data_IF_207515771432
#
_entry.id   IF_207515771432
#
_cell.length_a   1.000
_cell.length_b   1.000
_cell.length_c   1.000
_cell.angle_alpha   90.00
_cell.angle_beta   90.00
_cell.angle_gamma   90.00
#
_symmetry.space_group_name_H-M   'P 1'
#
loop_
_entity.id
_entity.type
_entity.pdbx_description
1 polymer ?
#
# COMPACT_ATOMS: atom_id res chain seq x y z
N UNK A 1 -44.36 -45.42 -13.17
CA UNK A 1 -43.65 -45.02 -14.10
C UNK A 1 -43.32 -43.90 -13.69
N UNK A 2 -42.43 -43.81 -12.69
CA UNK A 2 -42.03 -42.24 -11.90
C UNK A 2 -40.71 -41.81 -12.42
N UNK A 3 -40.52 -41.14 -13.32
CA UNK A 3 -38.90 -40.04 -13.35
C UNK A 3 -38.83 -39.19 -12.38
N UNK A 4 -37.19 -39.70 -12.04
CA UNK A 4 -36.64 -39.31 -10.83
C UNK A 4 -35.77 -38.23 -11.36
N UNK A 5 -36.43 -36.78 -11.04
CA UNK A 5 -35.86 -35.76 -10.96
C UNK A 5 -34.56 -35.56 -10.25
N UNK A 6 -33.80 -35.86 -10.93
CA UNK A 6 -32.10 -35.54 -10.12
C UNK A 6 -31.64 -33.97 -10.23
N UNK A 7 -32.20 -33.41 -8.97
CA UNK A 7 -31.79 -32.16 -8.56
C UNK A 7 -30.10 -32.06 -8.68
N UNK A 8 -29.31 -31.52 -9.20
CA UNK A 8 -28.31 -31.43 -9.26
C UNK A 8 -27.92 -30.31 -8.07
N UNK A 9 -27.69 -30.85 -6.89
CA UNK A 9 -26.68 -29.32 -5.89
C UNK A 9 -26.04 -28.35 -6.42
N UNK A 10 -25.98 -27.57 -7.25
CA UNK A 10 -24.85 -26.93 -7.40
C UNK A 10 -24.50 -26.44 -6.03
N UNK A 11 -23.17 -27.19 -5.48
CA UNK A 11 -22.13 -27.06 -4.69
C UNK A 11 -21.82 -25.71 -4.64
N UNK A 12 -22.59 -25.14 -3.54
CA UNK A 12 -22.07 -23.26 -2.96
C UNK A 12 -20.92 -22.99 -2.41
N UNK A 13 -20.06 -23.16 -3.47
CA UNK A 13 -18.73 -22.51 -3.23
C UNK A 13 -18.43 -21.37 -2.69
N UNK A 14 -19.70 -20.49 -2.22
CA UNK A 14 -19.20 -19.45 -1.59
C UNK A 14 -18.75 -19.26 -0.04
N UNK A 15 -19.38 -20.64 0.71
CA UNK A 15 -18.69 -20.59 1.66
C UNK A 15 -16.80 -20.83 2.08
N UNK A 16 -16.34 -21.05 0.97
CA UNK A 16 -14.93 -21.50 0.89
C UNK A 16 -14.24 -20.30 0.43
N UNK A 17 -14.71 -19.19 0.86
CA UNK A 17 -14.00 -17.80 0.37
C UNK A 17 -12.96 -17.85 1.67
N UNK A 18 -11.26 -17.98 1.46
CA UNK A 18 -10.77 -17.65 2.36
C UNK A 18 -10.68 -16.31 3.08
N UNK A 19 -11.28 -15.79 4.24
CA UNK A 19 -11.25 -14.67 4.57
C UNK A 19 -9.87 -13.99 4.69
N UNK A 20 -9.11 -13.96 4.09
CA UNK A 20 -8.52 -12.63 3.62
C UNK A 20 -8.63 -11.66 4.34
N UNK A 21 -8.48 -11.11 5.14
CA UNK A 21 -8.80 -9.56 5.46
C UNK A 21 -8.40 -8.77 4.31
N UNK A 22 -9.66 -8.45 3.04
CA UNK A 22 -9.39 -7.68 1.87
C UNK A 22 -9.60 -6.49 2.65
N UNK A 23 -9.20 -5.13 2.49
CA UNK A 23 -9.57 -3.73 2.42
C UNK A 23 -10.44 -3.62 2.60
N UNK A 24 -11.59 -4.34 3.20
CA UNK A 24 -13.03 -3.64 2.31
C UNK A 24 -13.12 -1.87 2.77
N UNK A 25 -12.89 -1.20 1.70
CA UNK A 25 -12.93 0.24 1.17
C UNK A 25 -14.48 0.79 1.49
N UNK A 26 -14.96 -0.26 1.58
CA UNK A 26 -16.85 -0.37 1.10
C UNK A 26 -17.19 0.99 1.51
N UNK A 27 -17.18 1.73 2.46
CA UNK A 27 -17.60 3.10 2.55
C UNK A 27 -16.78 4.01 2.56
N UNK A 28 -15.72 4.11 2.09
CA UNK A 28 -15.24 5.62 1.14
C UNK A 28 -16.79 5.53 0.67
N UNK A 29 -17.34 6.66 0.38
CA UNK A 29 -18.22 7.89 -0.19
C UNK A 29 -17.81 7.79 -1.43
N UNK A 30 -18.73 6.94 -2.29
CA UNK A 30 -18.35 6.71 -3.87
C UNK A 30 -18.33 7.92 -4.22
N UNK A 31 -17.12 8.22 -4.81
CA UNK A 31 -16.64 9.54 -5.29
C UNK A 31 -17.21 9.42 -6.83
N UNK A 32 -17.86 10.39 -7.32
CA UNK A 32 -18.37 10.43 -8.43
C UNK A 32 -17.23 9.74 -9.41
N UNK A 33 -17.50 8.85 -10.51
CA UNK A 33 -16.71 8.56 -11.27
C UNK A 33 -15.55 9.13 -11.85
N UNK A 34 -14.65 8.64 -11.85
CA UNK A 34 -12.99 8.88 -12.44
C UNK A 34 -12.26 9.89 -11.46
N UNK A 35 -12.58 10.20 -9.74
CA UNK A 35 -12.27 10.70 -8.93
C UNK A 35 -10.31 10.35 -8.45
N UNK A 36 -9.78 11.56 -8.46
CA UNK A 36 -8.36 11.37 -7.97
C UNK A 36 -8.56 11.69 -6.58
N UNK A 37 -7.59 11.24 -5.47
CA UNK A 37 -7.65 11.80 -4.25
C UNK A 37 -7.81 12.92 -4.14
N UNK A 38 -6.89 13.62 -5.11
CA UNK A 38 -6.51 15.31 -4.93
C UNK A 38 -6.53 15.69 -6.31
N UNK A 39 -5.50 15.23 -6.87
CA UNK A 39 -5.43 15.69 -8.54
C UNK A 39 -4.60 14.41 -9.73
N UNK A 40 -4.85 14.06 -10.68
CA UNK A 40 -4.17 13.87 -11.56
C UNK A 40 -2.28 13.56 -11.45
N UNK A 41 -2.05 14.71 -11.18
CA UNK A 41 -0.46 14.68 -11.17
C UNK A 41 -0.53 14.54 -9.63
N UNK A 42 -0.67 14.47 -8.66
CA UNK A 42 -0.26 14.53 -6.93
C UNK A 42 -0.34 12.69 -7.37
N UNK A 43 -1.86 12.37 -7.23
CA UNK A 43 -1.57 11.35 -7.23
C UNK A 43 -0.61 10.49 -8.22
N UNK A 44 -0.72 10.75 -9.57
CA UNK A 44 0.22 9.65 -10.09
C UNK A 44 1.30 10.03 -9.28
N UNK A 45 2.09 11.02 -8.77
CA UNK A 45 3.45 11.30 -8.17
C UNK A 45 3.44 10.11 -6.88
N UNK A 46 2.53 10.61 -6.09
CA UNK A 46 1.98 10.21 -4.63
C UNK A 46 1.84 8.82 -4.33
N UNK A 47 0.41 8.43 -4.51
CA UNK A 47 -0.35 7.47 -4.89
C UNK A 47 0.06 6.27 -5.36
N UNK A 48 0.20 6.59 -6.90
CA UNK A 48 0.35 5.60 -8.41
C UNK A 48 1.90 5.50 -8.08
N UNK A 49 2.75 5.93 -7.77
CA UNK A 49 4.27 5.73 -7.20
C UNK A 49 4.74 5.86 -8.53
N UNK A 50 4.73 7.34 -8.91
CA UNK A 50 5.77 7.99 -9.81
C UNK A 50 7.06 8.33 -9.33
N UNK A 51 6.74 8.60 -7.64
CA UNK A 51 7.94 8.86 -7.36
C UNK A 51 9.09 7.97 -6.94
N UNK A 52 8.81 6.72 -7.04
CA UNK A 52 9.50 5.68 -6.64
C UNK A 52 10.08 5.03 -8.41
N UNK A 53 9.45 5.35 -9.18
CA UNK A 53 10.09 5.24 -11.02
C UNK A 53 11.06 6.48 -11.10
N UNK A 54 10.45 8.18 -10.66
CA UNK A 54 11.55 8.81 -10.52
C UNK A 54 13.07 8.68 -9.43
N UNK A 55 13.05 7.99 -8.63
CA UNK A 55 13.57 7.53 -8.01
C UNK A 55 14.75 6.53 -8.62
N UNK A 56 14.11 5.71 -9.27
CA UNK A 56 15.11 4.55 -9.60
C UNK A 56 15.87 4.84 -10.56
N UNK A 57 15.14 6.34 -11.78
CA UNK A 57 16.14 6.94 -12.52
C UNK A 57 17.15 7.48 -11.82
N UNK A 58 16.85 7.99 -10.64
CA UNK A 58 17.85 8.78 -9.88
C UNK A 58 18.75 7.82 -9.25
N UNK A 59 18.70 6.81 -8.70
CA UNK A 59 19.65 5.81 -8.06
C UNK A 59 20.41 5.38 -9.06
N UNK A 60 19.99 5.02 -10.13
CA UNK A 60 20.66 4.87 -11.61
C UNK A 60 21.43 5.84 -12.52
N UNK A 61 21.25 7.37 -12.37
CA UNK A 61 22.51 8.11 -12.32
C UNK A 61 23.33 8.43 -10.96
N UNK A 62 23.09 8.21 -10.29
CA UNK A 62 23.89 8.54 -9.01
C UNK A 62 25.26 7.00 -9.08
N UNK A 63 24.59 6.16 -8.89
CA UNK A 63 25.47 4.72 -9.18
C UNK A 63 26.00 5.14 -9.87
N UNK A 64 26.27 5.57 -11.20
CA UNK A 64 26.82 5.97 -12.58
C UNK A 64 27.97 6.86 -11.95
N UNK A 65 28.01 7.98 -10.89
CA UNK A 65 29.08 8.95 -10.37
C UNK A 65 29.45 7.98 -8.89
N UNK A 66 29.00 7.30 -8.32
CA UNK A 66 29.69 6.56 -7.22
C UNK A 66 29.24 7.00 -6.22
N UNK A 67 28.18 7.46 -5.87
CA UNK A 67 27.72 8.23 -4.07
C UNK A 67 26.70 7.41 -3.36
N UNK A 68 27.21 6.97 -2.66
CA UNK A 68 26.86 6.23 -1.33
C UNK A 68 25.58 6.33 -0.53
N UNK A 69 24.84 7.72 -0.30
CA UNK A 69 24.67 8.60 0.78
C UNK A 69 22.82 8.25 0.44
N UNK A 70 22.25 7.13 0.21
CA UNK A 70 21.09 7.07 0.44
C UNK A 70 19.92 6.47 1.45
N UNK A 71 20.96 5.89 2.26
CA UNK A 71 20.07 4.87 3.62
C UNK A 71 19.93 5.68 4.54
N UNK A 72 20.17 6.93 4.69
CA UNK A 72 19.28 8.22 5.57
C UNK A 72 17.93 8.49 4.85
N UNK A 73 17.60 8.30 3.65
CA UNK A 73 15.95 8.54 3.17
C UNK A 73 15.29 7.60 3.73
N UNK A 74 15.94 6.50 3.83
CA UNK A 74 15.23 5.31 3.85
C UNK A 74 14.31 5.05 5.20
N UNK A 75 15.65 5.62 6.37
CA UNK A 75 15.42 5.56 7.57
C UNK A 75 14.30 7.12 7.75
N UNK A 76 14.08 8.10 7.49
CA UNK A 76 13.48 9.05 7.64
C UNK A 76 12.16 8.42 7.22
N UNK A 77 11.82 8.22 5.77
CA UNK A 77 10.70 7.86 5.36
C UNK A 77 9.79 6.87 6.17
N UNK A 78 10.89 5.89 6.54
CA UNK A 78 10.43 4.57 7.48
C UNK A 78 9.95 5.30 8.72
N UNK A 79 10.28 5.57 9.53
CA UNK A 79 9.84 6.64 11.08
C UNK A 79 8.40 7.49 10.97
N UNK A 80 8.70 8.31 9.42
CA UNK A 80 7.54 9.17 8.96
C UNK A 80 6.11 8.55 9.00
N UNK A 81 6.09 7.26 8.28
CA UNK A 81 5.03 6.55 7.80
C UNK A 81 4.62 5.76 8.70
N UNK A 82 5.42 4.90 9.99
CA UNK A 82 4.91 4.73 11.16
C UNK A 82 4.06 5.18 11.73
N UNK A 83 4.78 6.64 11.85
CA UNK A 83 4.15 7.77 12.87
C UNK A 83 2.52 7.92 11.68
N UNK A 84 2.55 7.95 11.65
CA UNK A 84 1.06 8.40 10.29
C UNK A 84 0.03 7.04 10.86
N UNK A 85 0.46 6.08 11.20
CA UNK A 85 -0.16 4.99 11.49
C UNK A 85 -1.34 5.11 12.97
N UNK A 86 -0.10 5.69 13.71
CA UNK A 86 -0.62 6.03 14.90
C UNK A 86 -2.05 7.46 15.07
N UNK A 87 -1.33 8.18 14.00
CA UNK A 87 -2.38 9.39 13.63
C UNK A 87 -3.53 8.84 13.45
N UNK A 88 -3.73 7.67 11.94
CA UNK A 88 -5.00 7.01 12.17
C UNK A 88 -5.62 6.49 13.06
N UNK A 89 -5.36 5.94 13.68
CA UNK A 89 -5.99 5.58 14.79
C UNK A 89 -6.79 6.40 16.05
N UNK A 90 -5.64 7.57 16.47
CA UNK A 90 -6.03 8.32 17.40
C UNK A 90 -6.74 9.06 16.63
N UNK A 91 -7.14 9.63 15.45
CA UNK A 91 -8.22 10.77 14.78
C UNK A 91 -9.32 9.49 14.68
N UNK A 92 -9.54 8.50 14.29
CA UNK A 92 -10.76 7.70 14.33
C UNK A 92 -10.97 6.88 15.58
N UNK A 93 -10.39 7.67 16.80
CA UNK A 93 -10.68 6.53 18.24
C UNK A 93 -10.57 5.39 18.17
N UNK A 94 -10.07 4.79 17.58
CA UNK A 94 -9.99 3.29 17.22
C UNK A 94 -9.78 2.53 18.66
N UNK A 95 -8.76 3.20 19.50
CA UNK A 95 -8.56 2.90 20.92
C UNK A 95 -9.72 2.76 22.14
N UNK A 96 -10.69 3.85 21.59
CA UNK A 96 -12.08 3.52 22.72
C UNK A 96 -13.09 2.01 21.90
N UNK A 97 -12.96 1.53 20.36
CA UNK A 97 -14.12 0.99 19.91
C UNK A 97 -13.10 -0.50 19.69
N UNK A 98 -12.35 -0.67 19.71
CA UNK A 98 -11.11 -1.81 19.22
C UNK A 98 -9.68 -1.65 20.09
N UNK A 99 -9.92 -1.69 21.44
CA UNK A 99 -8.92 -1.64 22.61
C UNK A 99 -8.40 -2.93 22.23
N UNK A 100 -8.41 -3.97 21.93
CA UNK A 100 -7.58 -5.45 21.85
C UNK A 100 -6.74 -5.23 20.65
N UNK A 101 -7.75 -4.65 19.88
CA UNK A 101 -6.76 -4.71 18.39
C UNK A 101 -5.76 -4.01 18.37
N UNK A 102 -5.83 -2.44 19.45
CA UNK A 102 -4.90 -1.52 19.17
C UNK A 102 -4.18 -1.39 20.34
N UNK A 103 -4.60 -2.28 21.47
CA UNK A 103 -3.85 -2.02 22.26
C UNK A 103 -3.23 -3.65 23.11
N UNK A 104 -3.84 -4.03 22.68
CA UNK A 104 -3.75 -5.99 23.78
C UNK A 104 -2.71 -6.39 22.72
N UNK A 105 -2.90 -6.24 21.35
CA UNK A 105 -2.33 -7.33 20.49
C UNK A 105 -0.59 -6.69 19.88
N UNK A 106 -1.12 -5.40 20.00
CA UNK A 106 0.30 -4.79 19.89
C UNK A 106 1.57 -5.11 21.34
N UNK A 107 0.60 -5.02 22.12
CA UNK A 107 1.47 -4.95 23.43
C UNK A 107 2.30 -6.54 23.19
N UNK A 108 1.25 -7.13 23.24
CA UNK A 108 1.53 -8.74 23.58
C UNK A 108 2.98 -9.49 22.28
N UNK A 109 2.59 -8.41 21.18
CA UNK A 109 3.69 -8.26 19.78
C UNK A 109 5.19 -8.03 20.08
N UNK A 110 4.75 -6.75 20.89
CA UNK A 110 6.00 -5.99 21.45
C UNK A 110 6.61 -7.12 22.65
N UNK A 111 6.25 -7.66 23.31
CA UNK A 111 6.56 -8.51 24.36
C UNK A 111 7.31 -9.64 23.88
N UNK A 112 6.42 -10.15 23.14
CA UNK A 112 6.82 -11.56 22.26
C UNK A 112 8.28 -11.31 21.33
N UNK A 113 8.32 -10.41 20.36
CA UNK A 113 9.13 -9.69 19.94
C UNK A 113 10.48 -9.95 20.52
N UNK A 114 10.22 -9.03 21.96
CA UNK A 114 11.66 -8.70 23.09
C UNK A 114 11.93 -10.16 23.37
N UNK A 115 10.82 -11.04 24.20
CA UNK A 115 11.67 -11.94 24.48
C UNK A 115 11.84 -13.20 23.90
N UNK A 116 11.22 -13.24 22.19
CA UNK A 116 12.12 -13.90 21.10
C UNK A 116 13.56 -13.30 20.79
N UNK A 117 14.02 -12.09 21.46
CA UNK A 117 15.28 -11.62 21.00
C UNK A 117 16.56 -11.81 22.13
N UNK A 118 15.90 -11.98 23.22
CA UNK A 118 16.51 -11.95 24.55
C UNK A 118 16.95 -13.37 24.82
N UNK A 119 16.08 -14.38 23.93
CA UNK A 119 16.57 -15.90 23.65
C UNK A 119 17.18 -16.48 22.03
N UNK A 120 18.12 -15.69 21.87
CA UNK A 120 18.49 -15.79 20.91
C UNK A 120 17.75 -15.74 19.28
N UNK A 121 16.97 -15.43 18.98
CA UNK A 121 16.09 -15.74 17.92
C UNK A 121 16.00 -14.90 17.14
N UNK A 122 17.30 -13.84 16.81
CA UNK A 122 16.93 -12.55 16.28
C UNK A 122 17.41 -12.98 14.68
N UNK A 123 17.68 -14.18 14.38
CA UNK A 123 17.74 -14.68 12.80
C UNK A 123 16.09 -15.16 12.58
N UNK A 124 15.33 -15.64 13.37
CA UNK A 124 14.03 -15.67 12.99
C UNK A 124 13.00 -14.52 13.07
N UNK A 125 13.41 -13.45 14.20
CA UNK A 125 12.82 -12.83 13.90
C UNK A 125 13.24 -11.76 12.55
N UNK A 126 13.87 -11.73 12.02
CA UNK A 126 14.72 -11.20 10.80
C UNK A 126 14.52 -11.63 9.41
N UNK A 127 14.14 -12.37 9.35
CA UNK A 127 13.15 -13.25 8.74
C UNK A 127 11.51 -13.10 8.57
N UNK A 128 11.10 -13.38 9.85
CA UNK A 128 9.68 -13.12 9.76
C UNK A 128 9.06 -11.61 9.18
N UNK A 129 10.41 -10.76 9.71
CA UNK A 129 10.28 -9.21 9.54
C UNK A 129 10.29 -9.15 7.73
N UNK A 130 11.06 -10.16 7.46
CA UNK A 130 11.27 -9.40 5.54
C UNK A 130 10.36 -9.97 5.08
N UNK A 131 9.84 -11.16 5.54
CA UNK A 131 8.87 -11.70 4.76
C UNK A 131 7.53 -11.03 4.97
N UNK A 132 6.97 -10.60 6.18
CA UNK A 132 6.05 -10.10 6.55
C UNK A 132 6.16 -8.53 5.95
N UNK A 133 7.25 -7.88 5.91
CA UNK A 133 7.34 -6.61 5.24
C UNK A 133 6.96 -6.68 3.71
N UNK A 134 7.75 -7.58 3.01
CA UNK A 134 7.32 -8.01 1.70
C UNK A 134 5.79 -7.74 1.44
N UNK A 135 5.29 -8.78 2.29
CA UNK A 135 3.51 -9.69 1.96
C UNK A 135 2.79 -7.92 2.61
N UNK A 136 3.26 -7.10 3.62
CA UNK A 136 2.60 -6.10 3.91
C UNK A 136 2.39 -4.86 2.62
N UNK A 137 3.51 -4.40 1.88
CA UNK A 137 4.38 -3.99 0.80
C UNK A 137 3.42 -3.90 -0.16
N UNK A 138 3.41 -5.18 -0.50
CA UNK A 138 2.26 -5.65 -1.57
C UNK A 138 0.61 -5.57 -1.16
N UNK A 139 0.24 -5.95 -0.07
CA UNK A 139 -0.78 -5.52 0.33
C UNK A 139 -1.50 -4.21 0.24
N UNK A 140 -0.51 -3.01 0.27
CA UNK A 140 -1.09 -2.14 0.73
C UNK A 140 -1.32 -1.61 -1.02
N UNK A 141 -0.38 -1.93 -2.02
CA UNK A 141 -0.34 -1.57 -3.57
C UNK A 141 -1.72 -2.12 -4.09
N UNK A 142 -2.04 -2.65 -3.59
CA UNK A 142 -3.58 -3.57 -3.78
C UNK A 142 -4.20 -2.52 -3.53
N UNK A 143 -4.39 -2.60 -2.06
CA UNK A 143 -5.17 -1.68 -1.77
C UNK A 143 -5.73 0.03 -2.22
N UNK A 144 -4.52 0.61 -2.40
CA UNK A 144 -4.68 1.12 -3.07
C UNK A 144 -5.22 1.61 -4.43
N UNK A 145 -4.78 0.53 -5.10
CA UNK A 145 -5.32 0.21 -7.05
C UNK A 145 -6.44 -0.34 -6.88
N UNK A 146 -7.45 -0.72 -5.96
CA UNK A 146 -8.39 -1.28 -5.39
C UNK A 146 -9.19 0.11 -4.73
N UNK A 147 -8.54 1.25 -4.36
CA UNK A 147 -9.10 2.50 -4.31
C UNK A 147 -9.67 3.26 -5.44
N UNK A 148 -8.65 3.19 -6.19
CA UNK A 148 -9.00 3.63 -7.79
C UNK A 148 -10.05 2.84 -8.84
N UNK A 149 -10.33 1.14 -8.85
CA UNK A 149 -10.74 0.78 -9.22
C UNK A 149 -12.02 1.13 -9.00
N UNK A 150 -12.49 0.89 -7.56
CA UNK A 150 -14.00 1.19 -7.16
C UNK A 150 -14.34 2.99 -7.25
N UNK A 151 -13.64 3.89 -7.60
CA UNK A 151 -13.82 5.07 -7.59
C UNK A 151 -14.75 5.22 -9.44
N UNK A 152 -14.05 4.10 -10.23
CA UNK A 152 -15.21 3.86 -11.51
C UNK A 152 -16.78 3.66 -10.91
N UNK A 153 -17.06 3.19 -10.34
CA UNK A 153 -18.39 2.56 -9.88
C UNK A 153 -18.83 1.40 -10.76
N UNK A 154 -18.34 1.00 -12.22
CA UNK A 154 -18.52 -0.19 -12.87
C UNK A 154 -18.37 -1.52 -11.55
N UNK A 155 -18.69 -2.90 -11.96
CA UNK A 155 -18.60 -4.01 -11.73
C UNK A 155 -17.42 -4.45 -11.80
N UNK A 156 -16.84 -4.88 -11.24
CA UNK A 156 -15.40 -5.86 -11.66
C UNK A 156 -15.98 -7.40 -12.06
N UNK A 157 -15.68 -7.64 -12.95
CA UNK A 157 -15.48 -8.95 -13.77
C UNK A 157 -14.45 -9.67 -13.11
N UNK A 158 -14.90 -11.04 -12.73
CA UNK A 158 -14.12 -12.14 -11.74
C UNK A 158 -12.86 -12.12 -12.64
N UNK A 159 -12.60 -12.15 -13.44
CA UNK A 159 -11.21 -12.08 -14.80
C UNK A 159 -10.38 -11.14 -14.63
N UNK A 160 -11.24 -10.10 -14.49
CA UNK A 160 -10.42 -8.33 -14.00
C UNK A 160 -10.01 -8.46 -12.59
N UNK A 161 -10.66 -9.27 -11.72
CA UNK A 161 -9.66 -9.56 -10.28
C UNK A 161 -8.67 -10.71 -9.94
N UNK A 162 -8.93 -11.62 -11.57
CA UNK A 162 -8.02 -12.71 -10.81
C UNK A 162 -6.70 -12.22 -11.38
N UNK A 163 -6.83 -11.16 -12.85
CA UNK A 163 -5.37 -11.01 -13.59
C UNK A 163 -4.81 -9.78 -12.94
N UNK A 164 -5.55 -8.77 -11.66
CA UNK A 164 -5.28 -7.53 -11.08
C UNK A 164 -4.60 -8.60 -9.95
N UNK A 165 -5.04 -9.07 -9.10
CA UNK A 165 -4.60 -9.99 -8.14
C UNK A 165 -3.00 -10.51 -8.38
N UNK A 166 -3.31 -11.30 -9.44
CA UNK A 166 -1.89 -11.74 -10.07
C UNK A 166 -1.02 -10.76 -10.22
N UNK A 167 -1.27 -9.73 -11.12
CA UNK A 167 0.03 -8.58 -11.21
C UNK A 167 0.45 -8.19 -10.25
N UNK A 168 -0.48 -7.96 -8.80
CA UNK A 168 0.13 -7.57 -7.45
C UNK A 168 1.18 -9.19 -7.27
N UNK A 169 0.43 -9.70 -6.84
CA UNK A 169 1.16 -10.72 -6.32
C UNK A 169 2.49 -11.82 -6.80
N UNK A 170 1.97 -12.23 -7.75
CA UNK A 170 2.82 -13.10 -8.92
C UNK A 170 4.54 -12.12 -9.00
N UNK A 171 4.96 -10.30 -9.66
CA UNK A 171 6.06 -9.94 -9.22
C UNK A 171 6.43 -9.84 -7.71
N UNK A 172 5.87 -9.83 -6.70
CA UNK A 172 6.42 -9.73 -5.51
C UNK A 172 6.84 -11.12 -5.27
N UNK A 173 5.87 -11.98 -5.08
CA UNK A 173 6.36 -13.50 -5.38
C UNK A 173 7.75 -14.04 -5.93
N UNK A 174 7.98 -13.19 -7.30
CA UNK A 174 9.32 -13.53 -8.37
C UNK A 174 10.17 -12.79 -7.61
N UNK A 175 10.53 -11.57 -7.44
CA UNK A 175 11.07 -10.34 -6.53
C UNK A 175 11.80 -11.23 -5.71
N UNK A 176 10.91 -11.42 -4.09
CA UNK A 176 11.51 -11.91 -3.33
C UNK A 176 12.50 -13.75 -3.69
N UNK A 177 11.96 -14.48 -4.38
CA UNK A 177 12.75 -15.78 -4.78
C UNK A 177 14.02 -14.96 -5.62
N UNK A 178 13.73 -14.10 -6.15
CA UNK A 178 15.27 -14.00 -6.76
C UNK A 178 16.24 -13.17 -6.02
N UNK A 179 15.47 -12.57 -5.06
CA UNK A 179 16.36 -12.18 -3.98
C UNK A 179 17.05 -13.38 -2.97
N UNK A 180 15.92 -14.14 -2.73
CA UNK A 180 16.97 -15.12 -1.32
C UNK A 180 17.75 -15.69 -2.16
N UNK A 181 17.88 -16.07 -3.90
CA UNK A 181 18.68 -16.44 -4.45
C UNK A 181 19.95 -15.86 -4.62
N UNK A 182 20.13 -14.45 -5.06
CA UNK A 182 21.13 -13.63 -5.21
C UNK A 182 21.72 -13.28 -4.10
N UNK A 183 21.12 -12.86 -2.95
CA UNK A 183 21.29 -12.49 -1.33
C UNK A 183 20.81 -13.56 -0.39
N UNK A 184 21.17 -14.85 -0.49
CA UNK A 184 21.52 -15.83 0.38
C UNK A 184 21.81 -15.90 2.07
N UNK A 185 20.82 -15.33 2.75
CA UNK A 185 21.37 -15.49 3.95
C UNK A 185 21.47 -14.01 4.61
N UNK A 186 21.23 -12.71 4.51
CA UNK A 186 21.48 -11.32 4.66
C UNK A 186 20.23 -10.37 3.66
N UNK A 187 20.01 -9.15 4.57
CA UNK A 187 18.66 -8.68 4.29
C UNK A 187 18.98 -7.68 4.85
N UNK A 188 19.52 -6.33 4.35
CA UNK A 188 19.99 -4.77 4.87
C UNK A 188 20.97 -5.26 5.69
N UNK A 189 21.83 -6.24 6.04
CA UNK A 189 23.09 -6.48 6.88
C UNK A 189 22.85 -7.54 8.13
N UNK A 190 21.65 -7.88 7.96
CA UNK A 190 21.14 -8.72 9.12
C UNK A 190 20.86 -9.87 8.52
N UNK A 191 21.07 -11.48 9.73
CA UNK A 191 20.73 -12.41 8.86
C UNK A 191 19.53 -12.63 8.82
N UNK A 192 19.37 -13.84 7.93
CA UNK A 192 17.67 -14.45 7.72
C UNK A 192 17.89 -15.62 7.16
N UNK A 193 16.52 -16.80 7.02
CA UNK A 193 16.15 -17.47 6.43
C UNK A 193 15.70 -17.69 5.09
N UNK A 194 17.00 -17.52 4.34
CA UNK A 194 16.46 -17.64 2.60
C UNK A 194 15.55 -18.95 2.40
N UNK A 195 14.74 -18.62 1.69
CA UNK A 195 14.01 -19.55 1.06
C UNK A 195 15.00 -20.85 -0.26
N UNK A 196 15.47 -21.78 0.35
CA UNK A 196 16.06 -22.18 -0.61
C UNK A 196 14.89 -22.99 -1.83
N UNK A 197 14.68 -22.18 -3.15
CA UNK A 197 14.32 -22.81 -4.06
C UNK A 197 15.37 -22.97 -5.59
N UNK A 198 14.91 -23.73 -6.37
CA UNK A 198 15.83 -23.84 -6.97
C UNK A 198 15.63 -23.03 -8.40
N UNK A 199 17.18 -22.35 -8.82
CA UNK A 199 16.74 -21.22 -9.76
C UNK A 199 15.89 -21.36 -10.82
N UNK A 200 15.48 -22.49 -11.42
CA UNK A 200 14.66 -22.86 -12.16
C UNK A 200 13.20 -22.28 -11.89
N UNK A 201 12.96 -22.69 -10.84
CA UNK A 201 11.32 -22.45 -10.27
C UNK A 201 11.36 -20.52 -10.26
N UNK A 202 12.75 -20.33 -9.68
CA UNK A 202 12.71 -18.95 -9.79
C UNK A 202 12.28 -17.81 -11.10
N UNK A 203 13.02 -18.32 -11.99
CA UNK A 203 13.31 -18.20 -13.43
C UNK A 203 11.50 -18.22 -13.99
N UNK A 204 11.06 -19.67 -13.78
CA UNK A 204 9.71 -19.92 -14.54
C UNK A 204 8.49 -18.99 -13.61
N UNK A 205 9.23 -18.54 -12.25
CA UNK A 205 7.76 -17.30 -12.10
C UNK A 205 8.27 -15.91 -12.11
N UNK A 206 9.37 -15.99 -12.41
CA UNK A 206 9.92 -14.53 -12.48
C UNK A 206 9.27 -14.20 -14.33
N UNK A 207 9.08 -15.28 -14.62
CA UNK A 207 8.60 -14.92 -16.58
C UNK A 207 7.15 -15.19 -16.35
N UNK A 208 6.77 -15.94 -15.65
CA UNK A 208 5.07 -16.03 -15.18
C UNK A 208 4.47 -14.82 -14.48
N UNK A 209 5.51 -14.47 -14.03
CA UNK A 209 4.85 -13.39 -13.45
C UNK A 209 4.80 -12.12 -14.97
N UNK A 210 5.97 -11.92 -15.34
CA UNK A 210 6.22 -11.27 -16.24
C UNK A 210 4.90 -11.21 -17.99
N UNK A 211 4.60 -12.27 -18.08
CA UNK A 211 3.75 -12.59 -18.70
C UNK A 211 2.56 -12.66 -18.13
N UNK A 212 2.00 -12.61 -16.98
CA UNK A 212 0.79 -12.63 -16.26
C UNK A 212 0.35 -10.61 -15.94
N UNK A 213 1.42 -10.25 -15.81
CA UNK A 213 1.32 -8.60 -15.97
C UNK A 213 1.38 -7.81 -17.28
N UNK A 214 1.67 -8.21 -18.48
CA UNK A 214 1.17 -8.26 -19.87
C UNK A 214 -0.02 -8.43 -20.49
N UNK A 215 -0.53 -9.56 -19.43
CA UNK A 215 -2.03 -9.94 -20.03
C UNK A 215 -2.88 -9.34 -19.21
N UNK A 216 -2.80 -9.27 -18.12
CA UNK A 216 -2.94 -8.12 -17.11
C UNK A 216 -3.40 -6.59 -18.03
N UNK A 217 -2.07 -6.31 -18.73
CA UNK A 217 -2.43 -4.51 -19.56
C UNK A 217 -2.92 -4.98 -20.67
N UNK A 218 -2.96 -6.12 -21.29
CA UNK A 218 -3.44 -6.36 -23.06
C UNK A 218 -4.83 -6.42 -22.25
N UNK A 219 -5.81 -7.49 -21.62
CA UNK A 219 -6.85 -7.48 -21.05
C UNK A 219 -7.52 -6.52 -20.81
N UNK A 220 -7.01 -5.21 -20.12
CA UNK A 220 -7.60 -3.91 -19.62
C UNK A 220 -7.14 -3.10 -20.91
N UNK A 221 -6.52 -2.81 -21.44
CA UNK A 221 -6.48 -2.07 -22.94
C UNK A 221 -7.82 -2.42 -24.00
N UNK A 222 -8.01 -4.09 -24.42
CA UNK A 222 -8.63 -4.28 -25.08
C UNK A 222 -10.26 -4.06 -24.54
N UNK A 223 -10.37 -3.90 -22.92
CA UNK A 223 -11.51 -3.28 -22.19
C UNK A 223 -11.90 -2.27 -22.90
N UNK A 224 -11.36 -1.56 -22.49
CA UNK A 224 -11.39 -0.10 -22.56
C UNK A 224 -11.80 0.52 -23.97
N UNK A 225 -10.88 -0.59 -25.20
CA UNK A 225 -10.94 -0.15 -26.19
C UNK A 225 -12.74 -0.51 -27.10
N UNK A 226 -13.04 -1.31 -26.32
CA UNK A 226 -14.90 -2.04 -26.55
C UNK A 226 -15.24 -1.57 -26.33
N UNK A 227 -15.35 -0.83 -24.91
CA UNK A 227 -16.47 0.11 -24.27
C UNK A 227 -16.63 1.41 -24.93
N UNK A 228 -15.49 1.99 -25.75
CA UNK A 228 -15.60 3.10 -26.70
C UNK A 228 -16.40 2.90 -28.17
N UNK A 229 -16.41 1.48 -28.29
CA UNK A 229 -17.15 1.18 -30.16
C UNK A 229 -18.75 0.75 -29.43
N UNK A 230 -19.02 0.62 -28.61
CA UNK A 230 -20.27 0.05 -28.09
C UNK A 230 -20.98 0.84 -27.27
N UNK A 231 -21.63 1.90 -27.50
CA UNK A 231 -22.79 2.86 -26.62
C UNK A 231 -23.78 2.01 -26.77
N UNK A 232 -24.31 1.19 -26.33
CA UNK A 232 -25.36 0.82 -25.76
C UNK A 232 -25.82 1.33 -24.80
N UNK A 233 -27.29 1.91 -25.07
CA UNK A 233 -27.72 2.29 -23.66
C UNK A 233 -28.00 1.42 -22.85
N UNK A 234 -27.82 1.29 -21.81
CA UNK A 234 -28.12 0.40 -20.64
C UNK A 234 -27.31 -0.76 -20.16
N UNK A 235 -26.34 -0.78 -21.15
CA UNK A 235 -25.22 -1.92 -20.18
C UNK A 235 -23.95 -0.86 -19.34
N UNK A 236 -23.55 -1.47 -18.70
CA UNK A 236 -22.28 -1.32 -17.30
C UNK A 236 -21.02 -1.00 -18.25
N UNK A 237 -20.74 -0.02 -18.51
CA UNK A 237 -19.46 0.27 -19.02
C UNK A 237 -18.37 -0.38 -17.77
N UNK A 238 -17.36 -1.30 -17.89
CA UNK A 238 -16.35 -1.65 -17.11
C UNK A 238 -15.05 -0.60 -17.58
N UNK A 239 -15.09 0.54 -17.00
CA UNK A 239 -14.04 1.30 -17.21
C UNK A 239 -13.05 1.10 -15.51
N UNK A 240 -12.07 1.11 -16.57
CA UNK A 240 -10.59 0.85 -15.55
C UNK A 240 -10.10 2.26 -15.41
N UNK A 241 -9.58 2.91 -14.53
CA UNK A 241 -9.12 3.80 -13.63
C UNK A 241 -7.47 3.79 -14.08
N UNK A 242 -7.06 5.04 -14.52
CA UNK A 242 -5.86 5.25 -14.98
C UNK A 242 -4.69 4.71 -13.71
N UNK A 243 -5.46 5.55 -12.18
CA UNK A 243 -4.54 5.08 -11.21
C UNK A 243 -4.20 3.67 -10.80
N UNK A 244 -5.44 2.53 -11.46
CA UNK A 244 -4.83 1.25 -11.33
C UNK A 244 -4.14 0.85 -11.80
N UNK A 245 -3.52 1.60 -13.01
CA UNK A 245 -2.71 1.29 -14.23
C UNK A 245 -1.14 1.45 -13.75
N UNK A 246 -1.42 2.92 -12.96
CA UNK A 246 -0.15 3.24 -12.79
C UNK A 246 0.15 2.42 -11.58
N UNK A 247 -0.30 2.30 -10.17
CA UNK A 247 -0.33 1.62 -9.10
C UNK A 247 0.33 0.15 -9.49
N UNK A 248 -0.32 -0.81 -10.55
CA UNK A 248 0.32 -2.01 -11.21
C UNK A 248 1.64 -1.96 -11.39
N UNK A 249 2.34 -1.07 -12.52
CA UNK A 249 3.22 -0.42 -13.25
C UNK A 249 4.53 -0.42 -12.10
N UNK A 250 4.03 0.80 -11.14
CA UNK A 250 4.93 1.18 -10.29
C UNK A 250 5.21 0.34 -8.89
N UNK A 251 4.21 -0.66 -8.77
CA UNK A 251 4.63 -1.90 -8.16
C UNK A 251 5.51 -2.92 -8.43
N UNK A 252 4.99 -3.32 -10.08
CA UNK A 252 6.14 -4.70 -10.54
C UNK A 252 7.53 -4.07 -10.63
N UNK A 253 7.56 -2.46 -10.93
CA UNK A 253 8.74 -1.55 -11.30
C UNK A 253 9.50 -1.60 -9.62
N UNK A 254 9.26 -1.17 -8.57
CA UNK A 254 9.50 -0.94 -6.96
C UNK A 254 9.95 -2.61 -7.14
N UNK A 255 9.09 -3.50 -7.01
CA UNK A 255 9.42 -4.85 -6.29
C UNK A 255 10.58 -6.13 -7.41
N UNK A 256 10.39 -5.71 -8.29
CA UNK A 256 11.57 -5.83 -9.57
C UNK A 256 13.10 -5.10 -9.27
N UNK A 257 12.83 -4.33 -9.25
CA UNK A 257 14.35 -2.99 -9.03
C UNK A 257 14.64 -3.52 -7.84
N UNK A 258 14.29 -3.44 -6.59
CA UNK A 258 14.34 -3.39 -5.12
C UNK A 258 15.08 -5.17 -5.14
N UNK A 259 14.36 -5.94 -5.39
CA UNK A 259 14.67 -7.10 -4.60
C UNK A 259 15.78 -7.81 -5.98
N UNK A 260 15.64 -7.48 -6.97
CA UNK A 260 16.57 -8.57 -7.93
C UNK A 260 17.89 -7.06 -8.45
N UNK A 261 17.80 -6.29 -8.32
CA UNK A 261 18.88 -4.94 -8.39
C UNK A 261 19.34 -4.57 -6.74
N UNK A 262 18.62 -5.32 -5.88
CA UNK A 262 18.69 -4.78 -4.39
C UNK A 262 19.84 -6.03 -3.73
N UNK A 263 19.94 -7.24 -4.29
CA UNK A 263 20.68 -8.18 -4.04
C UNK A 263 22.44 -8.08 -4.43
N UNK A 264 22.40 -6.50 -5.34
CA UNK A 264 23.76 -6.47 -5.83
C UNK A 264 24.23 -5.13 -5.34
N UNK A 265 23.10 -4.18 -5.11
CA UNK A 265 23.24 -2.84 -4.30
C UNK A 265 22.29 -2.33 -3.40
N UNK A 266 22.23 -2.87 -1.98
CA UNK A 266 21.06 -2.41 -0.92
C UNK A 266 20.50 -0.85 -1.48
N UNK A 267 20.90 0.03 -2.05
CA UNK A 267 20.66 1.27 -2.46
C UNK A 267 18.98 1.15 -3.35
N UNK A 268 19.56 0.07 -3.96
CA UNK A 268 17.75 -0.27 -4.92
C UNK A 268 16.49 -0.56 -3.82
N UNK A 269 17.22 -1.35 -3.03
CA UNK A 269 15.67 -1.33 -1.66
C UNK A 269 14.67 -0.23 -1.40
N UNK A 270 15.44 0.74 -1.71
CA UNK A 270 14.84 2.56 -1.19
C UNK A 270 13.97 2.48 -2.49
N UNK A 271 13.43 2.33 -3.19
CA UNK A 271 12.81 2.14 -4.45
C UNK A 271 11.63 1.81 -4.05
N UNK A 272 11.40 0.47 -3.34
CA UNK A 272 10.54 -0.30 -2.88
C UNK A 272 9.90 0.66 -1.26
N UNK A 273 10.90 0.67 -0.43
CA UNK A 273 10.93 1.95 0.62
C UNK A 273 9.75 3.10 -0.09
N UNK A 274 10.55 4.12 -1.09
CA UNK A 274 9.87 5.07 -1.12
C UNK A 274 8.46 4.99 -1.69
N UNK A 275 8.39 3.62 -2.89
CA UNK A 275 7.12 3.35 -2.98
C UNK A 275 6.38 3.02 -2.18
N UNK A 276 6.26 2.37 -1.19
CA UNK A 276 5.36 2.66 -0.18
C UNK A 276 4.96 3.29 0.88
N UNK A 277 6.42 3.95 0.89
CA UNK A 277 5.90 4.87 2.54
C UNK A 277 5.21 6.15 1.88
N UNK A 278 5.97 6.71 0.90
CA UNK A 278 5.21 7.81 0.01
C UNK A 278 3.19 7.98 -0.23
N UNK A 279 4.04 6.50 -0.61
CA UNK A 279 1.81 5.68 -1.07
C UNK A 279 1.42 5.97 0.13
N UNK A 280 1.38 5.36 1.03
CA UNK A 280 1.18 5.23 2.70
C UNK A 280 1.04 6.70 3.23
N UNK A 281 2.00 7.22 3.48
CA UNK A 281 1.71 9.01 3.71
C UNK A 281 0.98 9.68 3.20
N UNK A 282 0.75 9.71 1.58
CA UNK A 282 -0.27 10.14 1.26
C UNK A 282 -1.50 9.84 1.47
N UNK A 283 -1.52 8.26 1.33
CA UNK A 283 -2.99 7.70 1.40
C UNK A 283 -3.79 8.27 2.30
N UNK A 284 -3.02 7.82 3.41
CA UNK A 284 -3.60 7.98 5.00
C UNK A 284 -3.90 9.69 5.14
N UNK A 285 -3.03 10.37 4.99
CA UNK A 285 -3.50 12.12 4.98
C UNK A 285 -4.59 12.30 3.76
N UNK A 286 -4.90 11.85 2.82
CA UNK A 286 -5.61 12.02 2.06
C UNK A 286 -7.44 11.98 2.35
N UNK A 287 -7.00 10.02 2.84
CA UNK A 287 -8.14 9.31 3.90
C UNK A 287 -8.47 10.01 5.64
N UNK A 288 -7.68 10.82 5.88
CA UNK A 288 -7.54 11.23 7.35
C UNK A 288 -8.30 12.76 7.38
N UNK A 289 -8.79 13.21 6.12
CA UNK A 289 -9.38 14.20 5.64
C UNK A 289 -11.03 14.82 6.61
N UNK A 290 -11.28 16.04 6.94
CA UNK A 290 -12.46 16.02 7.53
C UNK A 290 -13.30 15.39 6.01
N UNK A 291 -14.73 14.84 6.66
CA UNK A 291 -15.63 15.37 5.52
C UNK A 291 -16.37 16.31 5.21
N UNK A 292 -16.60 16.67 3.82
CA UNK A 292 -16.50 18.13 3.45
C UNK A 292 -15.58 18.60 2.53
N UNK A 293 -14.56 18.23 2.77
CA UNK A 293 -13.03 18.58 1.68
C UNK A 293 -13.12 17.84 0.77
N UNK A 294 -13.72 16.86 0.22
CA UNK A 294 -13.99 16.14 -1.09
C UNK A 294 -15.06 16.50 -2.28
N UNK A 295 -15.96 17.77 -1.22
CA UNK A 295 -16.81 18.27 -2.29
C UNK A 295 -16.47 19.90 -3.33
N UNK A 296 -15.22 20.17 -3.03
CA UNK A 296 -14.48 21.18 -3.70
C UNK A 296 -14.70 20.96 -5.14
N UNK A 297 -14.32 19.42 -5.82
CA UNK A 297 -14.65 19.50 -6.83
C UNK A 297 -16.01 19.41 -7.56
N UNK A 298 -17.13 19.21 -6.70
CA UNK A 298 -18.50 18.93 -7.45
C UNK A 298 -18.97 20.02 -8.04
N UNK A 299 -18.81 21.18 -7.56
CA UNK A 299 -19.32 22.70 -8.22
C UNK A 299 -18.61 22.59 -9.53
N UNK A 300 -18.63 21.88 -10.80
CA UNK A 300 -18.79 23.08 -11.97
C UNK A 300 -19.78 23.81 -12.39
N UNK A 301 -20.05 24.59 -11.28
CA UNK A 301 -20.84 25.70 -11.03
C UNK A 301 -19.50 26.71 -11.58
N UNK A 302 -19.32 27.17 -12.80
CA UNK A 302 -18.80 28.71 -13.14
C UNK A 302 -19.28 29.39 -11.71
N UNK A 303 -17.96 30.11 -11.42
CA UNK A 303 -18.66 31.11 -10.29
C UNK A 303 -19.00 32.30 -10.51
N UNK A 304 -20.98 32.24 -10.30
CA UNK A 304 -21.58 33.35 -10.22
C UNK A 304 -20.76 34.79 -10.02
N UNK A 305 -20.50 35.45 -10.95
CA UNK A 305 -19.96 36.72 -11.07
C UNK A 305 -20.67 37.55 -9.60
N UNK A 306 -20.74 37.31 -8.52
CA UNK A 306 -21.26 38.27 -7.75
C UNK A 306 -21.54 38.26 -6.17
N UNK A 307 -20.08 37.44 -5.29
CA UNK A 307 -20.03 37.36 -4.05
C UNK A 307 -18.68 37.29 -3.49
N UNK A 308 -17.94 38.34 -4.03
CA UNK A 308 -16.85 38.62 -3.44
C UNK A 308 -16.36 38.35 -2.09
N UNK A 309 -17.22 38.89 -1.00
CA UNK A 309 -16.93 38.70 0.44
C UNK A 309 -16.91 37.47 0.71
N UNK A 310 -17.92 36.44 0.54
CA UNK A 310 -18.78 35.31 1.13
C UNK A 310 -17.48 34.38 0.87
N UNK A 311 -16.79 34.42 -0.52
CA UNK A 311 -16.84 33.19 -0.89
C UNK A 311 -14.85 33.61 -0.33
N UNK A 312 -14.77 34.72 -0.06
CA UNK A 312 -12.63 34.93 0.70
C UNK A 312 -12.76 34.80 2.25
N UNK A 313 -13.92 34.42 2.79
CA UNK A 313 -14.17 34.09 3.98
C UNK A 313 -14.17 32.49 4.04
N UNK A 314 -15.01 31.93 3.39
CA UNK A 314 -15.58 30.32 2.83
C UNK A 314 -13.44 30.01 2.37
N UNK A 315 -12.96 30.03 1.54
CA UNK A 315 -11.76 29.82 0.94
C UNK A 315 -10.72 29.71 1.90
N UNK A 316 -10.76 31.11 2.95
CA UNK A 316 -9.97 31.23 3.99
C UNK A 316 -10.15 30.29 5.50
N UNK A 317 -11.45 30.15 5.13
CA UNK A 317 -11.81 28.95 6.46
C UNK A 317 -11.37 27.41 5.98
N UNK A 318 -11.52 27.25 4.65
CA UNK A 318 -11.01 25.85 3.82
C UNK A 318 -9.80 26.05 3.88
N UNK A 319 -8.92 26.93 4.08
CA UNK A 319 -7.31 26.82 4.17
C UNK A 319 -6.68 26.48 5.40
N UNK A 320 -7.61 27.21 6.37
CA UNK A 320 -6.77 26.90 7.58
C UNK A 320 -7.33 25.82 8.63
N UNK A 321 -8.74 25.08 8.11
CA UNK A 321 -9.34 23.73 8.40
C UNK A 321 -7.96 22.49 7.53
N UNK A 322 -7.54 23.24 6.50
CA UNK A 322 -6.91 22.00 5.83
C UNK A 322 -5.40 22.34 6.18
N UNK A 323 -4.67 23.65 6.63
CA UNK A 323 -3.53 23.60 7.47
C UNK A 323 -3.19 23.01 9.08
N UNK A 324 -4.57 23.12 9.93
CA UNK A 324 -4.44 22.29 10.82
C UNK A 324 -4.51 20.80 10.83
N UNK A 325 -5.38 20.39 9.65
CA UNK A 325 -5.21 18.78 9.50
C UNK A 325 -3.98 18.44 8.99
N UNK A 326 -2.96 19.20 8.29
CA UNK A 326 -1.60 18.73 7.48
C UNK A 326 -0.92 19.32 8.59
N UNK A 327 -0.81 20.23 10.06
CA UNK A 327 0.18 20.44 10.96
C UNK A 327 -0.26 19.26 11.94
N UNK A 328 -1.44 18.66 11.90
CA UNK A 328 -2.04 17.46 12.96
C UNK A 328 -1.67 16.32 12.57
N UNK A 329 -1.37 16.19 11.34
CA UNK A 329 -1.03 14.86 10.88
C UNK A 329 0.47 14.93 11.21
N UNK A 330 1.44 15.16 10.50
CA UNK A 330 3.03 15.97 10.52
C UNK A 330 2.91 15.75 11.97
N UNK A 331 2.45 16.18 13.26
CA UNK A 331 2.87 15.96 14.82
C UNK A 331 3.43 14.70 14.45
N UNK A 332 2.80 13.72 14.19
CA UNK A 332 2.68 11.88 14.59
C UNK A 332 3.96 11.73 13.89
N UNK A 333 4.29 11.63 12.32
CA UNK A 333 5.24 11.13 11.74
C UNK A 333 6.86 12.67 12.36
N UNK A 334 6.39 13.35 12.97
CA UNK A 334 7.94 13.88 13.81
C UNK A 334 8.09 13.26 14.91
N UNK A 335 7.09 12.80 15.58
CA UNK A 335 7.41 12.43 16.72
C UNK A 335 8.06 10.47 17.06
N UNK A 336 7.02 10.05 16.00
CA UNK A 336 8.40 9.24 15.30
C UNK A 336 9.41 8.74 14.96
N UNK A 337 9.76 9.68 13.85
CA UNK A 337 11.17 9.61 13.92
C UNK A 337 12.29 10.54 14.51
N UNK A 338 11.77 11.90 15.51
CA UNK A 338 12.23 12.14 17.09
C UNK A 338 12.57 10.70 17.60
N UNK A 339 11.80 10.18 18.03
CA UNK A 339 12.08 8.99 18.87
C UNK A 339 12.90 7.91 18.49
N UNK A 340 12.83 7.97 17.09
CA UNK A 340 14.20 6.44 16.01
C UNK A 340 15.24 7.52 17.00
N UNK A 341 15.68 8.67 16.37
CA UNK A 341 16.87 9.29 16.07
C UNK A 341 17.66 9.18 18.23
N UNK A 342 16.04 9.97 18.84
CA UNK A 342 16.32 9.38 20.31
C UNK A 342 17.10 8.30 20.70
N UNK A 343 16.62 7.31 20.43
CA UNK A 343 17.09 5.87 20.64
C UNK A 343 18.65 4.92 19.98
N UNK A 344 18.74 5.69 18.73
CA UNK A 344 19.92 5.72 18.31
C UNK A 344 21.10 6.96 18.95
N UNK A 345 20.74 7.81 19.52
CA UNK A 345 22.00 8.89 20.04
C UNK A 345 22.38 8.19 21.50
N UNK A 346 21.19 7.94 22.22
CA UNK A 346 21.56 7.38 23.46
C UNK A 346 22.14 6.02 23.13
N UNK A 347 22.54 5.22 22.05
CA UNK A 347 23.33 4.16 22.07
C UNK A 347 22.37 3.27 22.92
N UNK A 348 21.16 2.88 22.59
CA UNK A 348 20.26 1.77 23.38
C UNK A 348 19.70 0.32 22.67
N UNK A 349 20.70 0.02 22.17
CA UNK A 349 21.10 -1.18 21.81
C UNK A 349 19.84 -2.02 22.02
N UNK A 350 19.88 -2.40 23.48
CA UNK A 350 18.76 -3.00 23.86
C UNK A 350 17.25 -2.76 24.01
N UNK A 351 16.70 -1.90 23.22
CA UNK A 351 15.77 -1.32 22.37
C UNK A 351 15.53 -1.79 20.94
N UNK A 352 16.24 -2.43 20.63
CA UNK A 352 16.33 -2.72 19.10
C UNK A 352 15.29 -3.66 18.60
N UNK A 353 14.61 -4.31 19.83
CA UNK A 353 13.74 -5.39 19.42
C UNK A 353 12.49 -4.76 19.70
N UNK A 354 12.23 -3.50 19.91
CA UNK A 354 11.45 -3.37 20.44
C UNK A 354 10.86 -1.98 18.87
N UNK A 355 12.38 -2.02 18.26
CA UNK A 355 11.98 -1.21 16.93
C UNK A 355 11.24 -2.43 15.63
N UNK A 356 11.82 -3.28 15.85
CA UNK A 356 11.24 -4.62 15.54
C UNK A 356 9.58 -5.34 15.67
N UNK A 357 9.16 -4.98 16.67
CA UNK A 357 8.18 -5.42 17.26
C UNK A 357 7.18 -4.21 16.95
N UNK A 358 7.73 -2.91 17.01
CA UNK A 358 6.75 -1.87 16.27
C UNK A 358 6.57 -2.04 15.07
N UNK A 359 7.66 -2.69 14.14
CA UNK A 359 6.56 -3.18 12.53
C UNK A 359 5.87 -3.93 12.78
N UNK A 360 6.14 -4.86 13.51
CA UNK A 360 5.14 -5.85 13.75
C UNK A 360 3.90 -5.32 14.12
N UNK A 361 3.78 -4.60 15.13
CA UNK A 361 2.63 -3.61 15.31
C UNK A 361 1.92 -3.19 14.68
N UNK A 362 2.58 -1.77 13.22
CA UNK A 362 2.39 -1.39 12.29
C UNK A 362 1.60 -2.65 11.26
N UNK A 363 2.28 -3.45 10.97
CA UNK A 363 1.77 -4.16 9.97
C UNK A 363 0.22 -4.79 10.41
N UNK A 364 0.13 -5.01 12.05
CA UNK A 364 -1.51 -5.70 12.17
C UNK A 364 -1.92 -4.37 12.50
N UNK A 365 -1.80 -3.19 12.96
CA UNK A 365 -2.71 -2.08 12.87
C UNK A 365 -3.15 -1.50 11.41
N UNK A 366 -2.08 -2.06 10.69
CA UNK A 366 -2.63 -1.32 8.86
C UNK A 366 -3.58 -2.55 8.28
N UNK A 367 -3.64 -3.27 8.89
CA UNK A 367 -4.78 -4.66 8.39
C UNK A 367 -5.96 -4.16 9.30
N UNK A 368 -5.49 -3.29 10.57
CA UNK A 368 -7.30 -3.20 11.39
C UNK A 368 -7.57 -2.09 11.09
N UNK A 369 -6.75 -0.46 10.66
CA UNK A 369 -7.22 0.80 10.31
C UNK A 369 -8.20 0.63 9.43
N UNK A 370 -7.76 -0.15 8.19
CA UNK A 370 -8.12 -0.04 6.51
C UNK A 370 -9.71 -1.21 6.48
N UNK A 371 -10.17 -1.79 7.72
CA UNK A 371 -11.44 -2.52 7.35
C UNK A 371 -12.30 -1.64 7.67
N UNK A 372 -13.86 -2.55 6.74
CA UNK A 372 -14.69 -1.97 6.95
C UNK A 372 -15.72 -1.30 8.26
N UNK A 373 -15.54 -2.26 9.02
CA UNK A 373 -15.69 -1.60 10.43
C UNK A 373 -14.92 -0.29 10.90
N UNK A 374 -13.75 -0.44 10.60
CA UNK A 374 -13.24 1.28 10.91
C UNK A 374 -13.73 2.42 10.70
N UNK A 375 -13.97 2.16 9.08
CA UNK A 375 -13.89 3.51 8.64
C UNK A 375 -15.48 3.93 8.65
N UNK A 376 -16.57 3.29 9.41
CA UNK A 376 -18.07 3.58 10.20
C UNK A 376 -17.69 3.84 11.47
N UNK A 377 -16.57 3.48 12.21
CA UNK A 377 -16.43 4.11 13.68
C UNK A 377 -16.41 5.28 13.97
#
# INVERSE_FOLDING_TARGET
MELLNGGTKESDWSSLRPSIPLFHYSNIPVAERGHWLFSRRADFWLACGGASIGLLAAILLILLRGDRELDAIDFVLSELHLGATYHAIIRRRLWHHRRVDVLLIPLAILMLTYAFSLGGQTILLTSIAMYAAVWHRGRQSLGVARFYQRGMGGPVSRTHEVLFCGAIYLPMLAAVLAYTQLAPGEYEGEPYVALSVGAEITWTVGLGAVLWVIAYFAWTLRQSRADRVTLTPGKTEIRIHPGEWWVVLAHGVAFGSSYVLGASNVSFLLVLAVHHEVQYLYFTYAMSRPAGFHDGSRTGMEPAINRSGVQSIETRRRFQAELRHATTFAVWPVIGFAGACAGGWFDLAWLAPLGTGGLFCHYWLDGRIWTRRSLNA
#
